data_IF_725364683249
#
_entry.id   IF_725364683249
#
_cell.length_a   1.000
_cell.length_b   1.000
_cell.length_c   1.000
_cell.angle_alpha   90.00
_cell.angle_beta   90.00
_cell.angle_gamma   90.00
#
_symmetry.space_group_name_H-M   'P 1'
#
loop_
_entity.id
_entity.type
_entity.pdbx_description
1 polymer ?
#
# COMPACT_ATOMS: atom_id res chain seq x y z
N UNK A 1 3.54 13.96 -7.64
CA UNK A 1 2.66 13.36 -7.96
C UNK A 1 1.43 14.07 -7.51
N UNK A 2 -0.05 13.32 -7.52
CA UNK A 2 -0.45 14.31 -6.63
C UNK A 2 -1.57 12.96 -5.50
N UNK A 3 -2.20 12.96 -4.81
CA UNK A 3 -2.23 11.90 -3.99
C UNK A 3 -3.25 11.10 -4.32
N UNK A 4 -4.48 11.45 -5.23
CA UNK A 4 -5.34 10.63 -5.96
C UNK A 4 -4.54 9.74 -7.42
N UNK A 5 -3.68 10.08 -7.33
CA UNK A 5 -2.84 9.74 -8.53
C UNK A 5 -2.23 8.43 -7.76
N UNK A 6 -1.38 8.72 -6.90
CA UNK A 6 -0.68 7.79 -6.22
C UNK A 6 -1.42 6.71 -5.45
N UNK A 7 -2.89 7.31 -4.94
CA UNK A 7 -3.34 6.06 -4.57
C UNK A 7 -3.96 5.08 -5.73
N UNK A 8 -4.42 5.85 -6.86
CA UNK A 8 -4.49 4.32 -8.10
C UNK A 8 -3.70 3.74 -8.43
N UNK A 9 -2.43 4.35 -8.43
CA UNK A 9 -1.27 3.76 -8.77
C UNK A 9 -0.74 2.40 -7.45
N UNK A 10 -1.15 2.95 -6.40
CA UNK A 10 -0.96 1.92 -4.98
C UNK A 10 -1.74 0.81 -5.47
N UNK A 11 -2.98 0.95 -5.47
CA UNK A 11 -4.68 0.57 -5.81
C UNK A 11 -4.53 -0.73 -6.74
N UNK A 12 -3.77 -0.21 -7.96
CA UNK A 12 -3.58 -1.27 -9.13
C UNK A 12 -2.64 -2.21 -8.56
N UNK A 13 -2.00 -1.85 -8.71
CA UNK A 13 -0.31 -2.57 -7.80
C UNK A 13 -0.69 -3.42 -6.95
N UNK A 14 -1.45 -3.12 -5.98
CA UNK A 14 -1.45 -3.94 -4.30
C UNK A 14 -2.27 -4.97 -4.95
N UNK A 15 -3.62 -4.59 -5.51
CA UNK A 15 -5.02 -5.85 -5.75
C UNK A 15 -4.19 -7.06 -6.37
N UNK A 16 -3.10 -6.93 -7.36
CA UNK A 16 -2.64 -8.27 -7.61
C UNK A 16 -1.75 -9.10 -6.66
N UNK A 17 -1.45 -8.33 -5.49
CA UNK A 17 -0.74 -9.32 -4.72
C UNK A 17 -1.58 -9.03 -3.00
N UNK A 18 -2.73 -9.62 -3.48
CA UNK A 18 -3.20 -9.96 -2.14
C UNK A 18 -2.86 -10.99 -0.80
N UNK A 19 -1.32 -11.50 -1.57
CA UNK A 19 -1.04 -12.12 -0.22
C UNK A 19 0.64 -11.71 0.10
N UNK A 20 0.58 -10.71 0.04
CA UNK A 20 1.46 -9.63 0.80
C UNK A 20 1.29 -8.14 1.35
N UNK A 21 2.41 -8.07 2.01
CA UNK A 21 2.16 -6.82 2.98
C UNK A 21 3.29 -5.81 2.22
N UNK A 22 3.47 -4.49 2.42
CA UNK A 22 4.12 -4.13 1.90
C UNK A 22 4.75 -2.82 2.86
N UNK A 23 6.19 -2.27 3.17
CA UNK A 23 6.01 -0.99 3.79
C UNK A 23 5.90 0.19 2.85
N UNK A 24 5.83 1.71 3.39
CA UNK A 24 5.48 2.39 2.36
C UNK A 24 6.97 2.69 1.15
N UNK A 25 8.47 2.79 2.14
CA UNK A 25 9.34 2.36 1.19
C UNK A 25 8.95 1.78 0.07
N UNK A 26 8.59 0.21 -0.01
CA UNK A 26 8.85 -0.96 -0.98
C UNK A 26 8.08 -0.13 -2.07
N UNK A 27 6.47 0.37 -1.43
CA UNK A 27 5.51 0.69 -2.22
C UNK A 27 5.73 1.81 -3.28
N UNK A 28 6.85 2.61 -2.62
CA UNK A 28 7.47 4.15 -3.37
C UNK A 28 8.09 3.54 -4.48
N UNK A 29 8.89 2.37 -4.46
CA UNK A 29 9.70 1.85 -5.29
C UNK A 29 9.60 1.67 -6.57
N UNK A 30 8.29 0.26 -6.04
CA UNK A 30 7.54 -0.41 -6.90
C UNK A 30 6.53 0.44 -7.96
N UNK A 31 6.15 1.84 -7.68
CA UNK A 31 4.65 2.53 -8.23
C UNK A 31 6.16 3.57 -8.82
N UNK A 32 7.19 3.99 -8.37
CA UNK A 32 8.11 4.67 -8.92
C UNK A 32 8.10 5.99 -8.52
N UNK A 33 7.35 5.80 -7.38
CA UNK A 33 6.95 7.21 -6.66
C UNK A 33 9.11 8.28 -5.51
N UNK A 34 8.83 9.41 -5.98
CA UNK A 34 10.27 9.29 -4.93
C UNK A 34 9.65 9.89 -3.73
N UNK A 35 8.68 10.60 -3.25
CA UNK A 35 8.26 11.13 -2.01
C UNK A 35 7.86 10.37 -1.22
N UNK A 36 8.26 9.46 -0.34
CA UNK A 36 7.68 8.41 0.36
C UNK A 36 6.81 8.94 1.34
N UNK A 37 6.77 10.14 1.89
CA UNK A 37 5.61 11.03 2.77
C UNK A 37 4.65 10.85 2.26
N UNK A 38 4.55 11.31 0.51
CA UNK A 38 3.47 11.33 0.15
C UNK A 38 2.61 9.95 -0.07
N UNK A 39 3.02 8.57 -0.29
CA UNK A 39 3.07 7.84 -0.38
C UNK A 39 2.22 7.19 1.20
N UNK A 40 3.16 7.05 2.15
CA UNK A 40 2.50 7.38 3.05
C UNK A 40 0.98 7.75 3.66
N UNK A 41 0.78 9.05 2.96
CA UNK A 41 -0.42 10.02 2.89
C UNK A 41 -1.43 9.24 2.13
N UNK A 42 -0.73 8.56 0.92
CA UNK A 42 -1.58 8.10 -0.17
C UNK A 42 -2.51 6.80 0.34
N UNK A 43 -1.28 5.48 1.07
CA UNK A 43 -1.08 4.42 1.83
C UNK A 43 -2.32 5.07 2.99
N UNK A 44 -2.28 5.60 3.75
CA UNK A 44 -3.31 6.26 4.37
C UNK A 44 -4.87 6.48 4.31
N UNK A 45 -4.78 7.69 3.68
CA UNK A 45 -6.24 7.65 3.03
C UNK A 45 -6.82 6.14 1.82
N UNK A 46 -6.08 5.55 1.49
CA UNK A 46 -6.60 4.37 0.78
C UNK A 46 -7.38 3.75 1.57
N UNK A 47 -6.82 2.95 2.81
CA UNK A 47 -7.23 2.33 3.73
C UNK A 47 -7.75 3.01 4.51
N UNK A 48 -8.54 4.17 4.64
CA UNK A 48 -9.36 4.75 5.56
C UNK A 48 -11.13 4.97 4.42
N UNK A 49 -10.32 4.88 2.85
CA UNK A 49 -11.65 5.34 1.91
C UNK A 49 -12.28 3.75 1.40
N UNK A 50 -11.32 3.11 1.29
CA UNK A 50 -11.58 1.58 1.29
C UNK A 50 -11.13 0.60 2.11
N UNK A 51 -11.67 0.26 3.61
CA UNK A 51 -11.40 -0.54 4.86
C UNK A 51 -11.60 -1.48 4.38
N UNK A 52 -12.78 -1.87 3.86
CA UNK A 52 -13.36 -3.39 3.00
C UNK A 52 -11.83 -4.16 2.09
N UNK A 53 -11.65 -3.37 1.34
CA UNK A 53 -10.41 -3.54 0.47
C UNK A 53 -9.17 -3.76 0.67
N UNK A 54 -8.75 -2.81 2.02
CA UNK A 54 -7.19 -2.56 1.89
C UNK A 54 -7.02 -2.41 3.47
N UNK A 55 -5.97 -2.85 4.09
CA UNK A 55 -5.47 -2.52 5.50
C UNK A 55 -4.17 -2.47 5.82
N UNK A 56 -4.22 -1.43 7.11
CA UNK A 56 -3.03 -0.70 7.33
C UNK A 56 -2.19 -1.50 8.56
N UNK A 57 -1.40 -1.93 9.02
CA UNK A 57 -1.10 -2.37 10.05
C UNK A 57 0.46 -2.53 10.46
N UNK A 58 0.41 -2.84 11.39
CA UNK A 58 2.10 -3.14 12.06
C UNK A 58 2.43 -4.54 11.66
N UNK A 59 3.41 -4.60 11.03
CA UNK A 59 3.57 -6.11 10.63
C UNK A 59 5.03 -6.32 9.79
N UNK A 60 5.30 -7.14 9.25
CA UNK A 60 6.59 -7.30 8.45
C UNK A 60 6.59 -7.48 7.02
N UNK A 61 7.40 -6.57 6.55
CA UNK A 61 7.51 -6.11 5.07
C UNK A 61 7.17 -7.40 3.82
N UNK A 62 6.84 -7.75 3.18
CA UNK A 62 6.98 -9.27 2.27
C UNK A 62 8.47 -8.99 1.36
N UNK A 63 8.06 -7.37 0.91
CA UNK A 63 9.49 -7.47 0.04
C UNK A 63 11.01 -7.35 0.35
N UNK A 64 10.85 -6.67 1.79
CA UNK A 64 12.01 -6.36 2.33
C UNK A 64 12.49 -6.75 3.66
N UNK A 65 11.47 -7.07 4.15
CA UNK A 65 11.67 -7.97 5.34
C UNK A 65 11.44 -7.05 6.88
N UNK A 66 11.46 -5.98 6.66
CA UNK A 66 11.57 -5.25 7.94
C UNK A 66 10.49 -4.59 8.18
N UNK A 67 10.26 -4.94 9.93
CA UNK A 67 9.13 -4.36 10.49
C UNK A 67 8.97 -2.67 10.85
N UNK A 68 7.30 -2.76 10.04
CA UNK A 68 7.10 -1.23 9.95
C UNK A 68 5.36 -1.47 9.82
N UNK A 69 5.28 0.32 9.19
CA UNK A 69 3.64 -0.17 9.12
C UNK A 69 3.46 -0.54 7.26
N UNK A 70 2.89 -1.40 7.01
CA UNK A 70 2.60 -1.72 6.06
C UNK A 70 0.93 -1.61 5.23
N UNK A 71 0.93 -1.93 3.88
CA UNK A 71 -0.38 -1.94 3.54
C UNK A 71 -0.98 -3.56 2.72
N UNK A 72 -2.06 -3.99 3.21
CA UNK A 72 -2.27 -5.27 2.44
C UNK A 72 -3.48 -5.60 1.79
N UNK A 73 -3.62 -5.73 0.35
CA UNK A 73 -4.72 -5.71 -0.17
C UNK A 73 -5.65 -7.28 0.47
N UNK A 74 -6.78 -6.58 0.64
CA UNK A 74 -7.74 -7.60 1.69
C UNK A 74 -8.01 -9.10 0.82
N UNK A 75 -7.89 -10.19 0.68
CA UNK A 75 -7.68 -10.84 0.18
C UNK A 75 -9.40 -11.66 -0.49
N UNK A 76 -9.99 -11.40 0.48
CA UNK A 76 -11.55 -11.82 0.63
C UNK A 76 -12.01 -11.22 -0.52
N UNK A 77 -11.57 -9.93 -0.50
CA UNK A 77 -12.17 -8.83 -1.30
C UNK A 77 -11.90 -8.89 -3.11
N UNK A 78 -10.86 -9.64 -2.99
CA UNK A 78 -10.10 -9.66 -4.60
C UNK A 78 -10.27 -10.62 -5.23
N UNK A 79 -10.75 -12.02 -4.49
CA UNK A 79 -11.26 -13.62 -4.57
C UNK A 79 -11.97 -13.83 -6.02
#
# INVERSE_FOLDING_TARGET
MRTRTLMRAIESWARHRNDECFCDTCVAREIGAQDRKAVSRATSELCTMHAAQFSRYHGRCTSCGTPSTVIAANRLVWA
#
